data_IF_352742970748
#
_entry.id   IF_352742970748
#
_cell.length_a   1.000
_cell.length_b   1.000
_cell.length_c   1.000
_cell.angle_alpha   90.00
_cell.angle_beta   90.00
_cell.angle_gamma   90.00
#
_symmetry.space_group_name_H-M   'P 1'
#
loop_
_entity.id
_entity.type
_entity.pdbx_description
1 polymer ?
#
# COMPACT_ATOMS: atom_id res chain seq x y z
N UNK A 1 -41.80 25.50 6.53
CA UNK A 1 -42.09 23.36 6.59
C UNK A 1 -40.71 23.65 4.96
N UNK A 2 -41.65 23.97 3.84
CA UNK A 2 -41.01 23.95 2.67
C UNK A 2 -39.84 24.50 2.50
N UNK A 3 -38.53 26.05 3.02
CA UNK A 3 -37.18 25.95 3.23
C UNK A 3 -36.54 25.02 3.75
N UNK A 4 -36.86 24.02 4.66
CA UNK A 4 -36.05 23.38 5.61
C UNK A 4 -35.83 22.19 4.88
N UNK A 5 -37.17 21.41 4.20
CA UNK A 5 -36.97 20.43 2.97
C UNK A 5 -35.94 20.61 2.66
N UNK A 6 -35.74 21.82 1.92
CA UNK A 6 -35.10 21.72 0.41
C UNK A 6 -33.86 22.55 1.11
N UNK A 7 -33.38 22.98 1.86
CA UNK A 7 -32.23 22.99 2.76
C UNK A 7 -31.62 21.50 3.22
N UNK A 8 -32.72 21.02 3.82
CA UNK A 8 -32.11 19.54 4.03
C UNK A 8 -31.68 18.20 3.01
N UNK A 9 -32.49 18.45 1.89
CA UNK A 9 -32.55 17.80 0.43
C UNK A 9 -30.94 18.30 -0.19
N UNK A 10 -30.68 19.52 0.10
CA UNK A 10 -29.30 20.58 -0.76
C UNK A 10 -27.97 20.06 -0.01
N UNK A 11 -27.96 19.97 1.68
CA UNK A 11 -27.36 19.41 2.17
C UNK A 11 -26.89 17.72 1.63
N UNK A 12 -28.43 16.83 1.78
CA UNK A 12 -27.83 15.53 0.97
C UNK A 12 -27.39 15.26 0.09
N UNK A 13 -27.60 15.79 -1.13
CA UNK A 13 -26.90 15.73 -2.31
C UNK A 13 -25.76 16.53 -2.40
N UNK A 14 -25.32 17.80 -1.53
CA UNK A 14 -23.99 17.98 -1.20
C UNK A 14 -22.94 16.90 -0.43
N UNK A 15 -23.79 16.23 0.23
CA UNK A 15 -22.76 15.20 0.83
C UNK A 15 -22.41 14.06 -0.11
N UNK A 16 -23.74 13.51 -0.64
CA UNK A 16 -23.37 13.08 -1.97
C UNK A 16 -22.37 13.27 -2.87
N UNK A 17 -22.22 14.26 -3.64
CA UNK A 17 -21.30 14.86 -4.70
C UNK A 17 -19.90 14.57 -3.92
N UNK A 18 -19.42 15.25 -2.61
CA UNK A 18 -19.04 14.86 -1.67
C UNK A 18 -17.73 13.54 -1.26
N UNK A 19 -19.09 12.82 -1.01
CA UNK A 19 -18.74 11.16 -0.66
C UNK A 19 -17.81 10.43 -2.15
N UNK A 20 -18.48 10.86 -3.09
CA UNK A 20 -18.56 10.09 -4.32
C UNK A 20 -16.95 10.44 -4.72
N UNK A 21 -16.49 11.48 -4.56
CA UNK A 21 -15.45 11.88 -5.17
C UNK A 21 -14.32 10.51 -4.46
N UNK A 22 -13.57 10.02 -5.27
CA UNK A 22 -11.95 9.29 -5.76
C UNK A 22 -11.69 10.20 -4.74
N UNK A 23 -10.26 9.73 -3.83
CA UNK A 23 -9.71 9.97 -2.82
C UNK A 23 -8.17 9.54 -3.46
N UNK A 24 -6.66 9.94 -2.76
CA UNK A 24 -6.08 9.37 -2.65
C UNK A 24 -5.43 9.44 -1.27
N UNK A 25 -5.06 8.60 -0.80
CA UNK A 25 -3.81 8.44 0.38
C UNK A 25 -2.78 7.76 0.60
N UNK A 26 -2.03 8.14 1.37
CA UNK A 26 -0.44 7.94 1.37
C UNK A 26 -0.11 7.35 3.08
N UNK A 27 0.18 5.98 2.97
CA UNK A 27 0.25 5.82 3.96
C UNK A 27 1.73 4.81 4.33
N UNK A 28 2.38 4.85 5.41
CA UNK A 28 3.92 4.41 6.02
C UNK A 28 2.93 2.96 6.43
N UNK A 29 3.91 1.88 5.71
CA UNK A 29 3.95 0.23 6.21
C UNK A 29 4.99 -0.29 6.46
N UNK A 30 5.30 -0.66 7.43
CA UNK A 30 6.46 -1.76 7.61
C UNK A 30 6.56 -3.20 7.12
N UNK A 31 8.00 -3.52 6.62
CA UNK A 31 7.89 -4.32 5.39
C UNK A 31 8.74 -5.67 7.11
N UNK A 32 7.86 -6.87 6.51
CA UNK A 32 8.11 -7.60 7.25
C UNK A 32 8.13 -9.02 5.95
N UNK A 33 9.61 -10.21 6.32
CA UNK A 33 10.21 -10.34 5.17
C UNK A 33 9.56 -11.72 6.05
N UNK A 34 9.08 -12.98 4.79
CA UNK A 34 8.68 -14.25 5.26
C UNK A 34 9.42 -15.10 3.82
N UNK A 35 9.17 -16.77 4.21
CA UNK A 35 9.94 -17.44 3.00
C UNK A 35 10.99 -16.97 2.24
N UNK A 36 11.86 -17.03 3.53
CA UNK A 36 13.88 -17.07 2.84
C UNK A 36 13.88 -18.12 1.97
N UNK A 37 14.89 -17.95 0.48
CA UNK A 37 15.50 -19.02 0.36
C UNK A 37 16.18 -19.86 0.72
N UNK A 38 15.89 -21.30 0.32
CA UNK A 38 17.01 -22.27 1.18
C UNK A 38 18.72 -22.16 0.92
N UNK A 39 18.96 -22.79 2.35
CA UNK A 39 20.11 -22.27 2.50
C UNK A 39 20.29 -20.87 3.67
N UNK A 40 19.28 -19.87 3.27
CA UNK A 40 19.39 -18.20 3.76
C UNK A 40 18.80 -18.10 5.29
N UNK A 41 19.36 -17.58 6.04
CA UNK A 41 18.57 -17.40 7.41
C UNK A 41 18.54 -16.36 8.08
N UNK A 42 19.23 -14.88 7.18
CA UNK A 42 18.26 -13.74 7.49
C UNK A 42 18.18 -12.68 6.35
N UNK A 43 17.23 -11.92 6.46
CA UNK A 43 17.15 -11.05 5.53
C UNK A 43 17.27 -9.79 6.38
N UNK A 44 17.73 -8.58 5.55
CA UNK A 44 17.95 -7.30 5.68
C UNK A 44 17.73 -6.20 4.32
N UNK A 45 16.68 -5.17 4.99
CA UNK A 45 16.16 -3.92 4.39
C UNK A 45 16.80 -2.55 4.23
N UNK A 46 17.12 -2.29 3.18
CA UNK A 46 17.59 -0.84 3.31
C UNK A 46 17.10 0.07 4.26
N UNK A 47 15.69 0.07 3.84
CA UNK A 47 14.62 0.72 4.54
C UNK A 47 13.57 -0.25 4.92
N UNK A 48 13.17 -0.48 6.36
CA UNK A 48 12.35 -0.99 7.12
C UNK A 48 10.68 -0.64 6.44
N UNK A 49 10.35 0.97 5.83
CA UNK A 49 9.20 1.16 6.23
C UNK A 49 8.92 1.92 4.63
N UNK A 50 7.99 1.61 4.24
CA UNK A 50 7.59 1.85 2.77
C UNK A 50 6.41 3.11 2.79
N UNK A 51 6.74 3.86 2.06
CA UNK A 51 5.02 4.78 1.82
C UNK A 51 4.23 4.52 0.72
N UNK A 52 3.25 4.20 0.44
CA UNK A 52 2.18 3.48 -0.11
C UNK A 52 0.78 4.79 -0.37
N UNK A 53 0.68 4.97 -1.49
CA UNK A 53 -0.31 5.82 -2.13
C UNK A 53 -1.65 4.74 -2.53
N UNK A 54 -2.66 4.68 -2.17
CA UNK A 54 -3.64 4.20 -2.44
C UNK A 54 -5.07 5.06 -3.39
N UNK A 55 -5.42 4.56 -4.12
CA UNK A 55 -7.13 5.09 -4.65
C UNK A 55 -8.67 4.09 -3.87
N UNK A 56 -8.80 5.16 -3.04
CA UNK A 56 -10.37 5.17 -2.19
C UNK A 56 -11.37 5.90 -2.19
N UNK A 57 -12.52 5.13 -2.23
CA UNK A 57 -13.44 5.98 -3.31
C UNK A 57 -13.92 6.60 -1.38
N UNK A 58 -14.51 7.59 -1.39
CA UNK A 58 -15.29 8.55 -0.32
C UNK A 58 -15.88 7.45 1.06
N UNK A 59 -16.39 6.91 0.58
CA UNK A 59 -17.19 5.87 1.31
C UNK A 59 -16.35 4.97 1.87
N UNK A 60 -15.41 4.43 1.21
CA UNK A 60 -14.09 3.27 2.12
C UNK A 60 -13.41 4.11 3.00
N UNK A 61 -12.82 4.99 2.10
CA UNK A 61 -12.51 6.18 3.26
C UNK A 61 -12.30 6.21 4.54
N UNK A 62 -13.88 6.25 5.21
CA UNK A 62 -14.55 6.59 6.73
C UNK A 62 -14.91 4.95 6.77
N UNK A 63 -15.10 4.25 5.95
CA UNK A 63 -15.11 2.46 6.42
C UNK A 63 -14.15 1.80 7.33
N UNK A 64 -12.87 2.48 5.93
CA UNK A 64 -11.42 1.62 6.52
C UNK A 64 -11.07 1.24 7.96
N UNK A 65 -10.99 0.62 8.52
CA UNK A 65 -10.18 0.50 9.76
C UNK A 65 -8.52 1.06 9.88
N UNK A 66 -8.46 2.26 8.76
CA UNK A 66 -7.07 2.75 8.92
C UNK A 66 -6.01 2.50 9.95
N UNK A 67 -6.80 2.28 11.35
CA UNK A 67 -6.51 2.15 12.68
C UNK A 67 -6.15 0.85 12.79
N UNK A 68 -5.55 0.07 11.99
CA UNK A 68 -4.74 -0.80 12.22
C UNK A 68 -3.12 -0.06 12.83
N UNK A 69 -3.14 -0.56 14.07
CA UNK A 69 -1.86 -0.10 15.20
C UNK A 69 -0.40 -0.52 14.31
N UNK A 70 -0.95 -1.88 13.50
CA UNK A 70 0.24 -2.39 12.95
C UNK A 70 0.16 -2.17 11.70
N UNK A 71 0.80 -1.57 10.51
CA UNK A 71 0.56 -1.43 9.66
C UNK A 71 1.75 -1.92 8.74
N UNK A 72 1.14 -3.19 9.14
CA UNK A 72 2.45 -3.96 8.29
C UNK A 72 2.00 -4.70 6.97
N UNK A 73 3.49 -4.74 5.69
CA UNK A 73 3.37 -5.29 4.70
C UNK A 73 4.00 -6.73 4.64
N UNK A 74 3.75 -8.06 4.60
CA UNK A 74 4.46 -8.87 4.54
C UNK A 74 4.68 -9.60 3.04
N UNK A 75 6.12 -9.96 3.06
CA UNK A 75 6.87 -10.10 1.56
C UNK A 75 7.46 -11.75 1.37
N UNK A 76 7.30 -11.92 0.63
CA UNK A 76 7.93 -13.32 0.37
C UNK A 76 9.07 -13.22 -0.34
N UNK A 77 10.02 -13.37 0.17
CA UNK A 77 11.55 -13.07 -0.70
C UNK A 77 11.79 -13.77 -1.66
N UNK A 78 11.38 -15.42 -1.68
CA UNK A 78 11.44 -16.18 -2.55
C UNK A 78 10.46 -15.98 -3.92
N UNK A 79 9.50 -15.28 -3.32
CA UNK A 79 8.66 -14.86 -4.81
C UNK A 79 9.41 -13.18 -5.14
N UNK A 80 9.84 -12.70 -4.48
CA UNK A 80 10.25 -11.24 -4.79
C UNK A 80 11.39 -11.40 -5.78
N UNK A 81 12.16 -12.43 -5.19
CA UNK A 81 13.46 -12.69 -6.05
C UNK A 81 13.48 -13.56 -6.95
N UNK A 82 12.80 -14.23 -7.83
CA UNK A 82 12.40 -15.04 -8.57
C UNK A 82 12.86 -14.98 -9.42
N UNK A 83 12.32 -13.71 -10.15
CA UNK A 83 12.75 -12.64 -11.31
C UNK A 83 14.12 -12.23 -11.45
N UNK A 84 14.66 -12.29 -10.33
CA UNK A 84 15.84 -11.99 -10.70
C UNK A 84 17.46 -13.02 -10.47
N UNK A 85 18.36 -12.68 -10.80
CA UNK A 85 19.86 -13.87 -10.93
C UNK A 85 20.38 -14.16 -9.27
N UNK A 86 19.99 -15.28 -9.03
CA UNK A 86 20.29 -16.17 -7.54
C UNK A 86 21.58 -14.80 -7.01
N UNK A 87 21.33 -13.90 -6.21
CA UNK A 87 22.89 -13.44 -5.65
C UNK A 87 22.03 -13.00 -4.40
N UNK A 88 22.88 -12.56 -3.29
CA UNK A 88 23.30 -12.02 -1.65
C UNK A 88 22.26 -10.59 -1.75
N UNK A 89 22.27 -9.84 -3.07
CA UNK A 89 21.84 -8.58 -2.58
C UNK A 89 21.16 -7.88 -3.41
N UNK A 90 19.72 -7.77 -3.44
CA UNK A 90 18.51 -7.24 -4.68
C UNK A 90 18.59 -5.95 -4.26
N UNK A 91 18.02 -5.21 -5.59
CA UNK A 91 17.52 -3.68 -5.61
C UNK A 91 16.10 -4.23 -6.27
N UNK A 92 15.35 -3.03 -5.59
CA UNK A 92 13.76 -2.80 -6.12
C UNK A 92 13.67 -1.71 -6.29
N UNK A 93 13.24 -1.07 -7.45
CA UNK A 93 12.79 0.04 -7.92
C UNK A 93 11.38 0.29 -7.15
N UNK A 94 10.86 1.64 -6.48
CA UNK A 94 9.65 2.14 -6.41
C UNK A 94 8.25 1.41 -7.12
N UNK A 95 8.65 0.90 -9.09
CA UNK A 95 7.80 0.68 -9.75
C UNK A 95 7.64 -1.09 -9.79
N UNK A 96 8.92 -1.56 -9.56
CA UNK A 96 9.19 -2.90 -9.26
C UNK A 96 8.43 -3.39 -8.20
N UNK A 97 8.28 -2.68 -6.99
CA UNK A 97 7.85 -2.91 -5.94
C UNK A 97 6.43 -2.86 -6.07
N UNK A 98 6.13 -1.30 -6.18
CA UNK A 98 4.28 -1.28 -6.42
C UNK A 98 3.73 -2.45 -7.71
N UNK A 99 4.50 -2.66 -8.37
CA UNK A 99 3.76 -4.01 -9.17
C UNK A 99 3.95 -5.12 -8.63
N UNK A 100 5.02 -6.04 -7.69
CA UNK A 100 4.76 -6.82 -6.78
C UNK A 100 3.85 -6.87 -5.63
N UNK A 101 3.53 -5.80 -5.10
CA UNK A 101 2.72 -5.14 -3.98
C UNK A 101 1.10 -4.94 -4.29
N UNK A 102 0.79 -5.26 -5.70
CA UNK A 102 0.08 -4.65 -6.22
C UNK A 102 -0.74 -6.39 -6.72
N UNK A 103 0.18 -7.54 -7.22
CA UNK A 103 -0.34 -8.50 -6.92
C UNK A 103 -0.32 -9.30 -6.31
N UNK A 104 0.25 -9.22 -5.05
CA UNK A 104 0.27 -10.31 -4.12
C UNK A 104 -0.65 -9.64 -2.22
N UNK A 105 -0.28 -8.05 -2.58
CA UNK A 105 -1.01 -7.46 -1.19
C UNK A 105 -2.17 -6.43 -1.38
N UNK A 106 -2.51 -6.20 -2.33
CA UNK A 106 -3.33 -4.94 -1.88
C UNK A 106 -3.89 -4.55 -3.61
N UNK A 107 -3.71 -5.55 -4.53
CA UNK A 107 -4.55 -5.02 -5.99
C UNK A 107 -4.62 -3.88 -6.71
N UNK A 108 -5.31 -3.52 -7.05
CA UNK A 108 -5.51 -2.45 -8.00
C UNK A 108 -5.80 -0.99 -7.18
N UNK A 109 -6.27 -1.30 -6.17
CA UNK A 109 -6.12 -0.03 -5.05
C UNK A 109 -4.87 0.56 -5.03
N UNK A 110 -3.96 -0.15 -5.10
CA UNK A 110 -2.50 0.38 -4.59
C UNK A 110 -2.02 1.21 -5.87
N UNK A 111 -1.68 2.64 -6.16
CA UNK A 111 -1.69 3.42 -6.87
C UNK A 111 0.14 3.27 -7.13
N UNK A 112 1.09 3.73 -6.13
CA UNK A 112 2.68 4.17 -5.85
C UNK A 112 3.23 3.48 -4.94
N UNK A 113 4.29 3.71 -5.12
CA UNK A 113 5.16 3.55 -3.57
C UNK A 113 6.33 5.09 -3.69
N UNK A 114 5.69 6.03 -2.85
CA UNK A 114 6.16 6.79 -2.98
C UNK A 114 7.72 6.83 -2.26
N UNK A 115 7.68 6.13 -1.51
CA UNK A 115 9.15 6.20 -0.52
C UNK A 115 9.71 4.69 0.05
N UNK A 116 11.01 4.22 -0.07
CA UNK A 116 12.12 4.74 -0.88
C UNK A 116 11.94 4.26 -2.70
N UNK A 117 12.34 5.41 -2.81
CA UNK A 117 12.88 5.11 -4.90
C UNK A 117 13.34 3.91 -5.06
N UNK A 118 14.26 3.00 -4.34
CA UNK A 118 15.04 2.03 -4.50
C UNK A 118 14.62 1.55 -2.97
N UNK A 119 14.75 0.22 -3.16
CA UNK A 119 14.68 -1.04 -1.73
C UNK A 119 15.62 -1.62 -2.65
N UNK A 120 16.41 -1.92 -1.22
CA UNK A 120 17.65 -2.82 -1.85
C UNK A 120 17.43 -3.64 -0.41
N UNK A 121 17.88 -4.89 -0.52
CA UNK A 121 17.68 -6.68 -0.03
C UNK A 121 19.25 -7.27 0.30
N UNK A 122 19.24 -7.51 1.48
CA UNK A 122 20.40 -7.97 1.23
C UNK A 122 19.72 -9.55 2.36
N UNK A 123 20.12 -10.59 1.45
CA UNK A 123 19.89 -11.88 1.72
C UNK A 123 21.13 -12.42 2.25
N UNK A 124 21.19 -13.18 3.34
CA UNK A 124 22.65 -13.80 4.48
C UNK A 124 22.21 -15.35 4.33
#
# INVERSE_FOLDING_TARGET
>A
MAFLICLLLSIMAWLVVTFSRDYQVTQEYRLVSYNLPEGKNSVTFSDTVISLTFNQKGVNYLMKPYSNKDKVVYVSITDLVKSKKKVSVYTFTSKEMRDFLSQYNFGSELVAVEAPEVLTIYVK
#
